data_IF_878454980983
#
_entry.id   IF_878454980983
#
_cell.length_a   1.000
_cell.length_b   1.000
_cell.length_c   1.000
_cell.angle_alpha   90.00
_cell.angle_beta   90.00
_cell.angle_gamma   90.00
#
_symmetry.space_group_name_H-M   'P 1'
#
loop_
_entity.id
_entity.type
_entity.pdbx_description
1 polymer ?
#
# COMPACT_ATOMS: atom_id res chain seq x y z
N UNK A 1 18.43 -5.48 -20.99
CA UNK A 1 17.57 -6.63 -20.54
C UNK A 1 16.84 -5.36 -20.06
N UNK A 2 15.59 -5.88 -20.10
CA UNK A 2 14.44 -4.91 -19.54
C UNK A 2 13.97 -5.50 -18.04
N UNK A 3 13.34 -4.67 -17.34
CA UNK A 3 12.62 -4.99 -15.88
C UNK A 3 12.06 -6.14 -16.10
N UNK A 4 12.25 -7.02 -15.47
CA UNK A 4 10.72 -8.40 -15.79
C UNK A 4 9.76 -8.28 -14.81
N UNK A 5 8.59 -7.61 -16.44
CA UNK A 5 7.82 -7.01 -15.25
C UNK A 5 6.35 -8.19 -14.92
N UNK A 6 7.05 -9.54 -15.85
CA UNK A 6 6.01 -10.86 -14.62
C UNK A 6 6.01 -10.80 -13.16
N UNK A 7 7.45 -10.81 -12.71
CA UNK A 7 8.16 -11.06 -11.73
C UNK A 7 7.39 -10.17 -10.89
N UNK A 8 7.83 -9.02 -11.57
CA UNK A 8 7.40 -7.73 -10.36
C UNK A 8 6.05 -7.73 -10.40
N UNK A 9 5.07 -8.04 -11.17
CA UNK A 9 3.45 -8.38 -10.94
C UNK A 9 3.31 -9.27 -9.79
N UNK A 10 4.23 -10.99 -9.43
CA UNK A 10 4.09 -11.80 -9.03
C UNK A 10 4.48 -10.96 -7.29
N UNK A 11 5.50 -10.35 -7.79
CA UNK A 11 6.10 -9.84 -6.16
C UNK A 11 4.93 -8.93 -5.29
N UNK A 12 4.22 -8.19 -5.81
CA UNK A 12 3.22 -6.80 -5.02
C UNK A 12 2.56 -7.48 -3.94
N UNK A 13 2.02 -8.71 -4.39
CA UNK A 13 1.22 -9.36 -2.99
C UNK A 13 1.88 -11.08 -2.99
N UNK A 14 3.19 -11.20 -2.85
CA UNK A 14 3.68 -12.27 -2.84
C UNK A 14 4.30 -12.56 -0.85
N UNK A 15 3.85 -13.43 -0.53
CA UNK A 15 4.24 -13.95 0.77
C UNK A 15 6.12 -14.45 0.34
N UNK A 16 6.59 -14.23 1.56
CA UNK A 16 8.12 -14.48 1.98
C UNK A 16 8.20 -15.79 1.66
N UNK A 17 7.44 -17.12 1.36
CA UNK A 17 8.14 -18.28 0.72
C UNK A 17 7.82 -18.57 -0.63
N UNK A 18 6.72 -17.43 -1.46
CA UNK A 18 7.25 -17.41 -2.67
C UNK A 18 8.33 -16.65 -3.11
N UNK A 19 8.80 -16.94 -4.44
CA UNK A 19 10.05 -16.41 -4.53
C UNK A 19 10.26 -15.21 -5.15
N UNK A 20 9.24 -14.89 -6.08
CA UNK A 20 8.69 -13.67 -6.64
C UNK A 20 9.21 -12.64 -5.37
N UNK A 21 8.55 -12.70 -4.16
CA UNK A 21 9.23 -12.19 -2.95
C UNK A 21 10.33 -11.78 -2.95
N UNK A 22 11.23 -11.95 -3.33
CA UNK A 22 12.98 -11.78 -3.98
C UNK A 22 13.00 -10.49 -5.19
N UNK A 23 11.96 -10.27 -5.93
CA UNK A 23 11.82 -8.87 -6.96
C UNK A 23 12.72 -8.15 -6.19
N UNK A 24 13.72 -7.39 -6.85
CA UNK A 24 14.16 -5.62 -6.96
C UNK A 24 13.63 -5.02 -7.47
N UNK A 25 12.83 -3.85 -7.56
CA UNK A 25 12.56 -2.94 -8.19
C UNK A 25 13.32 -1.77 -8.04
N UNK A 26 14.58 -1.08 -9.10
CA UNK A 26 15.09 0.04 -9.09
C UNK A 26 14.05 1.41 -9.21
N UNK A 27 14.12 1.99 -8.37
CA UNK A 27 13.13 3.01 -8.10
C UNK A 27 13.77 4.65 -8.54
N UNK A 28 13.05 4.93 -9.50
CA UNK A 28 13.44 6.58 -9.94
C UNK A 28 13.76 7.19 -8.62
N UNK A 29 14.25 8.86 -8.63
CA UNK A 29 14.86 9.53 -8.12
C UNK A 29 14.04 10.38 -8.30
N UNK A 30 13.19 10.73 -8.84
CA UNK A 30 11.98 11.31 -9.21
C UNK A 30 10.41 10.41 -9.06
N UNK A 31 10.17 9.72 -9.01
CA UNK A 31 9.21 8.99 -9.12
C UNK A 31 7.92 9.08 -8.68
N UNK A 32 6.81 9.16 -8.16
CA UNK A 32 5.87 10.26 -8.28
C UNK A 32 4.73 8.82 -8.10
N UNK A 33 3.86 8.80 -6.64
CA UNK A 33 2.37 8.65 -6.65
C UNK A 33 1.44 9.73 -7.31
N UNK A 34 1.01 8.95 -8.33
CA UNK A 34 -0.16 9.57 -9.25
C UNK A 34 -1.54 9.54 -8.66
N UNK A 35 -1.92 8.52 -7.64
CA UNK A 35 -3.21 8.46 -7.25
C UNK A 35 -4.30 9.53 -6.54
N UNK A 36 -3.32 10.60 -6.15
CA UNK A 36 -3.34 12.10 -5.53
C UNK A 36 -3.53 13.21 -6.13
N UNK A 37 -2.75 12.80 -7.35
CA UNK A 37 -2.21 14.23 -8.42
C UNK A 37 -1.07 14.92 -7.70
N UNK A 38 -0.96 14.85 -6.63
CA UNK A 38 -0.31 15.85 -5.48
C UNK A 38 1.11 15.48 -5.52
N UNK A 39 2.05 15.72 -4.50
CA UNK A 39 2.96 15.03 -3.47
C UNK A 39 2.59 15.51 -1.86
N UNK A 40 2.33 13.46 -1.32
CA UNK A 40 2.37 13.89 -0.16
C UNK A 40 3.56 14.69 1.05
N UNK A 41 3.20 15.03 1.92
CA UNK A 41 4.67 15.43 2.97
C UNK A 41 3.84 14.27 4.27
N UNK A 42 4.69 13.59 4.52
CA UNK A 42 4.41 13.15 5.94
C UNK A 42 5.53 13.80 6.95
N UNK A 43 4.33 14.07 7.51
CA UNK A 43 5.08 15.39 8.93
C UNK A 43 4.42 13.88 10.20
N UNK A 44 4.25 12.51 10.34
CA UNK A 44 4.39 11.98 11.18
C UNK A 44 3.43 12.30 12.15
N UNK A 45 3.21 11.35 13.27
CA UNK A 45 2.15 11.71 14.17
C UNK A 45 2.08 12.71 14.95
N UNK A 46 3.51 13.53 15.49
CA UNK A 46 3.15 14.86 15.88
C UNK A 46 4.26 15.94 14.99
N UNK A 47 4.17 16.05 13.99
CA UNK A 47 4.68 16.78 13.29
C UNK A 47 6.57 16.42 13.30
N UNK A 48 7.16 16.05 12.07
CA UNK A 48 8.49 15.58 11.99
C UNK A 48 9.47 16.54 11.32
N UNK A 49 8.66 18.27 11.15
CA UNK A 49 9.04 19.15 10.24
C UNK A 49 9.63 19.03 8.77
N UNK A 50 9.08 17.64 8.47
CA UNK A 50 9.37 16.98 7.11
C UNK A 50 8.78 18.42 6.10
N UNK A 51 9.76 18.46 4.76
CA UNK A 51 9.34 19.28 3.80
C UNK A 51 9.37 18.59 2.53
N UNK A 52 10.10 17.16 2.74
CA UNK A 52 10.32 16.30 1.75
C UNK A 52 9.41 15.28 1.13
N UNK A 53 8.99 15.14 0.08
CA UNK A 53 7.84 14.85 -0.51
C UNK A 53 7.80 13.22 -0.56
N UNK A 54 6.96 12.27 0.13
CA UNK A 54 7.33 10.86 -0.25
C UNK A 54 7.13 10.23 -1.64
N UNK A 55 7.98 10.11 -2.08
CA UNK A 55 8.12 9.05 -3.61
C UNK A 55 7.70 8.09 -3.50
N UNK A 56 7.67 6.90 -4.25
CA UNK A 56 7.54 5.88 -4.62
C UNK A 56 8.05 4.69 -3.69
N UNK A 57 7.60 3.74 -3.30
CA UNK A 57 8.72 3.01 -2.38
C UNK A 57 8.39 1.70 -3.01
N UNK A 58 9.44 0.79 -2.88
CA UNK A 58 9.11 -0.80 -3.09
C UNK A 58 9.95 -1.28 -1.71
N UNK A 59 8.89 -1.85 -0.71
CA UNK A 59 9.27 -1.95 0.84
C UNK A 59 9.75 -3.70 0.56
N UNK A 60 10.61 -4.12 1.27
CA UNK A 60 10.48 -5.17 1.48
C UNK A 60 9.61 -6.45 2.31
N UNK A 61 8.61 -5.76 2.96
CA UNK A 61 7.29 -6.21 3.03
C UNK A 61 6.15 -5.40 2.55
N UNK A 62 5.56 -6.58 1.96
CA UNK A 62 4.08 -6.51 1.25
C UNK A 62 2.96 -6.98 1.53
N UNK A 63 1.96 -6.25 1.70
CA UNK A 63 0.61 -7.31 2.19
C UNK A 63 0.37 -8.34 1.21
N UNK A 64 0.22 -9.68 1.75
CA UNK A 64 0.09 -10.99 0.94
C UNK A 64 -1.55 -11.39 0.39
N UNK A 65 -1.63 -11.68 -0.53
CA UNK A 65 -3.45 -12.45 -1.05
C UNK A 65 -2.88 -13.57 -1.85
N UNK A 66 -2.61 -14.63 -1.58
CA UNK A 66 -2.20 -15.74 -2.31
C UNK A 66 -3.15 -16.27 -3.33
N UNK A 67 -4.04 -15.35 -3.82
CA UNK A 67 -4.85 -15.57 -5.10
C UNK A 67 -4.79 -14.34 -5.75
N UNK A 68 -4.21 -13.42 -5.43
CA UNK A 68 -3.89 -11.82 -5.83
C UNK A 68 -3.79 -12.38 -7.86
N UNK A 69 -4.58 -11.50 -8.67
CA UNK A 69 -4.50 -11.14 -9.52
C UNK A 69 -3.27 -10.38 -10.60
N UNK A 70 -2.72 -11.41 -10.32
CA UNK A 70 -0.58 -11.12 -11.07
C UNK A 70 -0.85 -11.00 -12.96
N UNK A 71 -0.31 -10.16 -13.16
CA UNK A 71 0.11 -10.54 -14.86
C UNK A 71 -1.64 -9.24 -15.15
N UNK A 72 -2.40 -8.98 -14.12
CA UNK A 72 -3.79 -8.10 -14.56
C UNK A 72 -3.61 -7.37 -16.12
N UNK A 73 -3.17 -6.73 -15.97
CA UNK A 73 -2.47 -6.29 -16.93
C UNK A 73 -0.79 -5.67 -17.27
N UNK A 74 -0.22 -6.52 -18.51
CA UNK A 74 1.39 -6.14 -18.48
C UNK A 74 1.32 -5.30 -19.87
N UNK A 75 1.67 -4.27 -19.86
CA UNK A 75 1.82 -3.46 -21.59
C UNK A 75 3.48 -3.12 -21.84
N UNK A 76 4.38 -3.72 -21.94
CA UNK A 76 5.40 -3.74 -22.23
C UNK A 76 6.07 -2.76 -23.08
N UNK A 77 5.07 -1.87 -23.66
CA UNK A 77 5.46 -0.77 -24.72
C UNK A 77 4.99 0.73 -24.36
N UNK A 78 4.14 0.75 -23.06
CA UNK A 78 3.90 1.53 -22.37
C UNK A 78 4.16 1.47 -21.14
N UNK A 79 5.02 0.44 -20.55
CA UNK A 79 5.79 0.47 -19.28
C UNK A 79 5.01 0.08 -17.77
N UNK A 80 3.56 -0.45 -18.15
CA UNK A 80 2.30 -0.73 -17.42
C UNK A 80 2.36 -1.98 -16.89
N UNK A 81 2.47 -2.33 -15.49
CA UNK A 81 2.44 -3.29 -14.63
C UNK A 81 0.92 -3.64 -13.89
N UNK A 82 -0.24 -4.31 -13.73
CA UNK A 82 -1.37 -3.97 -12.94
C UNK A 82 -1.67 -4.98 -12.23
N UNK A 83 -1.27 -5.20 -11.03
CA UNK A 83 -1.84 -6.70 -10.11
C UNK A 83 -3.17 -6.15 -9.03
N UNK A 84 -3.72 -7.13 -8.92
CA UNK A 84 -4.88 -6.86 -7.55
C UNK A 84 -4.83 -8.11 -6.98
N UNK A 85 -5.20 -7.78 -5.29
CA UNK A 85 -5.30 -8.20 -4.29
C UNK A 85 -6.76 -8.12 -3.85
N UNK A 86 -6.89 -9.06 -2.83
CA UNK A 86 -8.26 -9.00 -1.52
C UNK A 86 -6.95 -8.64 -0.57
N UNK A 87 -7.03 -8.17 0.38
CA UNK A 87 -6.51 -8.07 1.60
C UNK A 87 -7.04 -7.85 3.01
N UNK A 88 -6.77 -8.66 4.14
CA UNK A 88 -7.86 -8.36 5.27
C UNK A 88 -6.34 -7.11 5.79
N UNK A 89 -7.28 -6.27 6.56
CA UNK A 89 -6.69 -5.04 7.35
C UNK A 89 -7.77 -4.52 8.10
N UNK A 90 -7.08 -3.89 8.96
CA UNK A 90 -8.03 -2.23 9.61
C UNK A 90 -7.80 -1.22 8.88
N UNK A 91 -8.99 -0.41 9.49
CA UNK A 91 -9.05 1.42 9.13
C UNK A 91 -8.49 2.26 10.20
N UNK A 92 -7.87 2.66 10.83
CA UNK A 92 -7.16 3.70 11.24
C UNK A 92 -7.28 5.40 11.26
N UNK A 93 -8.05 5.76 11.83
CA UNK A 93 -8.15 7.35 11.64
C UNK A 93 -6.72 7.99 12.44
N UNK A 94 -6.43 9.22 11.43
CA UNK A 94 -5.35 9.80 12.07
C UNK A 94 -5.96 11.04 12.76
N UNK A 95 -4.60 11.85 12.86
CA UNK A 95 -4.92 13.18 13.66
C UNK A 95 -5.93 14.00 13.09
N UNK A 96 -6.91 14.69 13.55
CA UNK A 96 -7.71 15.29 12.89
C UNK A 96 -8.74 14.67 12.41
N UNK A 97 -8.85 13.66 12.52
CA UNK A 97 -10.05 12.87 12.31
C UNK A 97 -10.84 13.02 11.08
N UNK A 98 -9.87 13.60 9.90
CA UNK A 98 -10.72 13.72 8.68
C UNK A 98 -9.69 13.28 7.47
N UNK A 99 -8.72 12.19 8.34
CA UNK A 99 -8.50 11.26 7.43
C UNK A 99 -8.23 10.14 8.01
N UNK A 100 -7.78 9.00 7.70
CA UNK A 100 -7.44 7.38 7.87
C UNK A 100 -6.78 6.54 6.79
N UNK A 101 -5.81 5.88 7.32
CA UNK A 101 -4.95 5.06 6.84
C UNK A 101 -5.75 3.72 6.98
N UNK A 102 -6.34 2.91 5.84
CA UNK A 102 -6.06 1.27 5.60
C UNK A 102 -4.68 0.52 6.13
N UNK A 103 -4.49 -0.69 6.85
CA UNK A 103 -3.19 -1.00 7.20
C UNK A 103 -3.49 -2.49 6.84
N UNK A 104 -2.95 -3.74 5.99
CA UNK A 104 -3.09 -4.54 6.13
C UNK A 104 -2.84 -5.06 7.38
N UNK A 105 -3.29 -6.60 7.49
CA UNK A 105 -2.81 -7.44 9.00
C UNK A 105 -1.51 -8.21 8.30
N UNK A 106 -0.79 -8.01 7.58
CA UNK A 106 0.50 -8.42 7.70
C UNK A 106 1.53 -7.04 7.96
N UNK A 107 1.35 -5.90 8.03
CA UNK A 107 1.66 -4.98 8.28
C UNK A 107 1.84 -4.85 10.10
N UNK A 108 1.93 -5.78 10.59
CA UNK A 108 1.59 -5.63 11.87
C UNK A 108 3.00 -4.36 12.47
N UNK A 109 3.58 -4.10 12.30
CA UNK A 109 4.39 -3.10 12.89
C UNK A 109 3.87 -1.97 12.70
N UNK A 110 2.97 -1.65 11.69
CA UNK A 110 2.57 -0.21 11.16
C UNK A 110 1.07 -0.24 11.68
N UNK A 111 0.56 -1.34 11.87
CA UNK A 111 -1.11 -1.76 12.93
C UNK A 111 -0.48 -1.44 14.32
N UNK A 112 0.32 -1.88 15.18
CA UNK A 112 1.06 -1.66 16.07
C UNK A 112 1.33 0.10 16.50
N UNK A 113 2.14 0.39 15.52
CA UNK A 113 2.60 2.15 15.65
C UNK A 113 1.15 2.61 15.98
N UNK A 114 0.29 2.68 14.95
CA UNK A 114 -0.66 3.12 14.99
C UNK A 114 -2.02 3.22 16.73
N UNK A 115 -1.97 1.80 16.44
CA UNK A 115 -2.64 1.97 17.89
C UNK A 115 -1.84 2.83 18.77
N UNK A 116 -0.81 2.39 18.96
CA UNK A 116 -0.22 3.25 20.27
C UNK A 116 -0.49 4.47 20.41
N UNK A 117 -0.34 5.01 19.40
CA UNK A 117 -0.88 6.49 18.97
C UNK A 117 -2.31 6.31 19.60
N UNK A 118 -3.10 6.04 18.85
CA UNK A 118 -4.32 5.80 19.64
C UNK A 118 -5.14 5.65 20.80
N UNK A 119 -3.98 5.21 21.49
CA UNK A 119 -4.26 4.66 22.71
C UNK A 119 -3.95 5.82 23.91
N UNK A 120 -2.65 6.45 23.45
CA UNK A 120 -2.34 7.86 23.58
C UNK A 120 -2.94 9.04 23.44
N UNK A 121 -3.79 9.21 22.73
CA UNK A 121 -4.80 10.37 22.36
C UNK A 121 -5.99 10.05 23.25
N UNK A 122 -6.17 8.49 23.21
CA UNK A 122 -7.42 8.52 24.18
C UNK A 122 -6.95 8.72 25.95
N UNK A 123 -6.05 8.59 26.25
CA UNK A 123 -5.08 8.94 27.91
C UNK A 123 -5.33 10.52 27.70
N UNK A 124 -5.09 10.94 26.81
CA UNK A 124 -4.80 12.54 26.73
C UNK A 124 -6.31 12.96 26.80
N UNK A 125 -7.30 12.18 26.22
CA UNK A 125 -8.43 12.97 26.26
C UNK A 125 -9.04 14.49 25.54
N UNK A 126 -8.10 14.60 24.55
CA UNK A 126 -8.49 16.30 24.25
C UNK A 126 -9.52 16.11 22.72
N UNK A 127 -9.85 15.19 22.37
CA UNK A 127 -10.44 15.17 21.50
C UNK A 127 -11.68 13.61 20.99
N UNK A 128 -12.40 13.57 20.49
CA UNK A 128 -13.63 12.31 20.43
C UNK A 128 -12.47 11.55 19.33
N UNK A 129 -12.13 10.47 19.84
CA UNK A 129 -11.59 9.58 19.01
C UNK A 129 -12.31 8.67 17.89
N UNK A 130 -11.91 8.28 17.03
CA UNK A 130 -12.77 6.69 16.45
C UNK A 130 -11.98 5.55 16.89
N UNK A 131 -12.88 4.43 16.52
CA UNK A 131 -12.36 3.12 17.00
C UNK A 131 -12.05 2.45 15.66
N UNK A 132 -10.67 2.25 15.90
CA UNK A 132 -10.23 1.46 14.72
C UNK A 132 -10.90 0.07 14.12
N UNK A 133 -11.46 -0.04 12.98
CA UNK A 133 -12.24 -1.17 12.62
C UNK A 133 -11.50 -1.81 11.39
N UNK A 134 -12.08 -3.17 11.54
CA UNK A 134 -11.39 -4.33 10.58
C UNK A 134 -12.57 -4.12 9.36
N UNK A 135 -11.49 -4.07 8.36
CA UNK A 135 -12.19 -4.10 6.87
C UNK A 135 -11.35 -4.87 5.88
N UNK A 136 -11.98 -5.20 4.55
CA UNK A 136 -10.95 -5.77 3.66
C UNK A 136 -10.81 -4.55 2.40
N UNK A 137 -9.86 -4.60 2.14
CA UNK A 137 -8.66 -3.63 0.87
C UNK A 137 -9.16 -5.03 -0.32
N UNK A 138 -9.57 -4.22 -1.48
CA UNK A 138 -9.61 -4.45 -2.69
C UNK A 138 -9.02 -3.73 -3.54
N UNK A 139 -7.48 -4.09 -3.59
CA UNK A 139 -6.53 -3.54 -3.93
C UNK A 139 -6.33 -3.19 -5.04
N UNK A 140 -5.95 -2.54 -6.02
CA UNK A 140 -5.23 -2.66 -8.01
C UNK A 140 -4.24 -1.47 -7.70
N UNK A 141 -2.93 -1.93 -7.49
CA UNK A 141 -1.48 -1.39 -7.66
C UNK A 141 -1.18 -1.17 -9.26
N UNK A 142 -0.95 0.09 -9.45
CA UNK A 142 -0.50 0.26 -10.83
C UNK A 142 0.87 0.94 -10.57
N UNK A 143 1.49 0.31 -11.34
CA UNK A 143 3.02 0.88 -11.78
C UNK A 143 3.64 1.29 -12.95
N UNK A 144 4.20 2.05 -13.52
CA UNK A 144 4.96 3.07 -14.53
C UNK A 144 6.10 2.40 -14.99
N UNK A 145 6.93 2.07 -15.70
CA UNK A 145 8.49 1.53 -15.47
C UNK A 145 9.16 2.53 -16.83
N UNK A 146 9.99 3.22 -16.91
CA UNK A 146 10.43 3.81 -17.64
C UNK A 146 11.95 3.40 -17.81
N UNK A 147 12.84 3.49 -18.54
CA UNK A 147 14.47 2.82 -18.56
C UNK A 147 14.64 1.76 -17.50
N UNK A 148 13.98 1.08 -17.35
CA UNK A 148 14.09 0.16 -16.23
C UNK A 148 14.04 0.19 -15.02
N UNK A 149 13.51 1.60 -14.51
CA UNK A 149 13.08 1.97 -13.25
C UNK A 149 11.39 2.57 -12.86
N UNK A 150 11.30 1.90 -12.07
CA UNK A 150 9.90 2.62 -11.39
C UNK A 150 9.37 4.00 -11.34
N UNK A 151 8.74 4.70 -12.08
CA UNK A 151 8.49 5.92 -12.11
C UNK A 151 6.95 6.65 -11.91
N UNK A 152 6.05 5.70 -12.06
CA UNK A 152 5.41 6.00 -11.26
C UNK A 152 4.47 5.47 -10.46
N UNK A 153 3.74 5.20 -9.53
CA UNK A 153 2.75 4.30 -8.83
C UNK A 153 1.31 5.02 -8.30
N UNK A 154 0.43 4.21 -8.26
CA UNK A 154 -0.83 4.18 -8.06
C UNK A 154 -1.50 2.99 -6.64
N UNK A 155 -1.71 3.15 -6.05
CA UNK A 155 -2.06 2.46 -5.17
C UNK A 155 -3.76 2.04 -4.49
N UNK A 156 -4.65 1.62 -5.75
CA UNK A 156 -6.17 2.37 -5.22
C UNK A 156 -6.54 1.14 -4.20
N UNK A 157 -7.08 1.38 -3.01
CA UNK A 157 -7.55 0.58 -2.45
C UNK A 157 -9.16 0.42 -2.05
N UNK A 158 -9.75 -0.04 -2.51
CA UNK A 158 -11.74 -0.09 -2.44
C UNK A 158 -11.98 -1.18 -1.22
N UNK A 159 -12.51 -0.07 0.19
CA UNK A 159 -12.72 -0.79 1.34
C UNK A 159 -13.85 -1.36 1.53
N UNK A 160 -14.29 -2.39 1.27
CA UNK A 160 -15.54 -3.12 1.79
C UNK A 160 -15.52 -3.71 3.71
N UNK A 161 -16.42 -4.41 3.77
CA UNK A 161 -16.59 -4.95 4.89
C UNK A 161 -15.55 -6.19 5.15
N UNK A 162 -15.13 -6.48 6.76
CA UNK A 162 -14.35 -7.13 6.88
C UNK A 162 -15.08 -8.21 6.25
N UNK A 163 -13.70 -9.94 5.83
CA UNK A 163 -13.16 -11.09 5.52
C UNK A 163 -14.45 -11.04 4.56
N UNK A 164 -14.51 -9.86 3.18
CA UNK A 164 -15.08 -10.07 2.06
C UNK A 164 -13.75 -10.97 1.36
N UNK A 165 -14.51 -11.94 0.53
CA UNK A 165 -13.72 -12.56 -0.86
C UNK A 165 -14.14 -12.20 -1.95
N UNK A 166 -13.42 -12.94 -2.89
CA UNK A 166 -13.76 -13.28 -4.54
C UNK A 166 -15.15 -13.99 -4.05
N UNK A 167 -16.29 -13.22 -4.96
CA UNK A 167 -17.86 -13.82 -5.12
C UNK A 167 -17.68 -15.03 -5.70
N UNK A 168 -16.91 -15.32 -6.63
CA UNK A 168 -16.42 -15.89 -7.64
C UNK A 168 -16.13 -17.41 -7.66
N UNK A 169 -15.13 -17.02 -6.44
CA UNK A 169 -13.79 -18.72 -6.27
C UNK A 169 -14.37 -19.39 -4.93
N UNK A 170 -15.49 -19.35 -4.71
CA UNK A 170 -16.09 -19.93 -3.83
C UNK A 170 -15.46 -21.47 -3.35
#
# INVERSE_FOLDING_TARGET
AGADLEAISAALFANSSNPASNTSVTVANDCQFTEIGWSVIDTGNYGNASSTPLGCSWPSDHPTDPNARINLVIDEEMGFVITSGIVPGKVFPYANITESAFIPDDMTAAQEAQQAWIDEMVELGTVPMLEPTSATGDTLELLQFYNDELQAMQINVYLSGPGMTSPWLS
#
